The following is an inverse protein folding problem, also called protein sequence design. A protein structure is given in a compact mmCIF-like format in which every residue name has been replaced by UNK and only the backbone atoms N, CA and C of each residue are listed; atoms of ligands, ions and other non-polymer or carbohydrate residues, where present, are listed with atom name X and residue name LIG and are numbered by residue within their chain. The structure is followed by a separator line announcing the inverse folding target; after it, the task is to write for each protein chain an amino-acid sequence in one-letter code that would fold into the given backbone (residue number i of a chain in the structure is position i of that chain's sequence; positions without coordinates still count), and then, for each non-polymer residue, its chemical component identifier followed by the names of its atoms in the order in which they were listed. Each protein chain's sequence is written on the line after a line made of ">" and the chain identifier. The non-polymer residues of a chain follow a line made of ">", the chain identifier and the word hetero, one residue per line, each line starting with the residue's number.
data_IF_515184525591
#
_entry.id   IF_515184525591
#
_cell.length_a   1.000
_cell.length_b   1.000
_cell.length_c   1.000
_cell.angle_alpha   90.00
_cell.angle_beta   90.00
_cell.angle_gamma   90.00
#
_symmetry.space_group_name_H-M   'P 1'
#
loop_
_entity.id
_entity.type
_entity.pdbx_description
1 polymer ?
#
# COMPACT_ATOMS: atom_id res chain seq x y z
N UNK A 1 16.13 -17.08 14.54
CA UNK A 1 14.68 -18.31 15.23
C UNK A 1 13.57 -17.41 14.77
N UNK A 2 12.77 -18.68 14.37
CA UNK A 2 11.28 -18.76 14.51
C UNK A 2 11.13 -17.68 15.45
N UNK A 3 9.95 -16.51 15.28
CA UNK A 3 9.37 -16.06 16.49
C UNK A 3 8.40 -16.70 17.17
N UNK A 4 7.76 -16.91 18.40
CA UNK A 4 6.91 -17.64 19.01
C UNK A 4 5.68 -17.52 19.24
N UNK A 5 5.18 -17.35 17.39
CA UNK A 5 3.40 -16.84 17.62
C UNK A 5 3.30 -18.00 16.29
N UNK A 6 1.97 -18.51 16.28
CA UNK A 6 1.24 -19.14 15.57
C UNK A 6 1.15 -18.35 13.75
N UNK A 7 1.15 -17.15 13.47
CA UNK A 7 1.09 -16.03 12.95
C UNK A 7 1.77 -14.89 12.30
N UNK A 8 2.60 -15.12 11.90
CA UNK A 8 3.85 -13.74 11.33
C UNK A 8 3.74 -13.01 10.01
N UNK A 9 4.40 -11.89 9.86
CA UNK A 9 4.89 -11.56 8.61
C UNK A 9 6.40 -11.06 8.60
N UNK A 10 7.00 -11.25 7.74
CA UNK A 10 7.95 -10.81 7.25
C UNK A 10 8.73 -9.69 6.41
N UNK A 11 9.41 -9.04 6.97
CA UNK A 11 9.34 -8.04 6.13
C UNK A 11 10.67 -7.24 5.88
N UNK A 12 11.09 -7.66 4.65
CA UNK A 12 12.47 -7.32 3.96
C UNK A 12 12.58 -6.00 4.09
N UNK A 13 13.21 -5.41 4.94
CA UNK A 13 13.53 -4.14 4.67
C UNK A 13 14.29 -3.52 3.63
N UNK A 14 15.63 -4.20 3.61
CA UNK A 14 16.14 -4.18 1.97
C UNK A 14 15.61 -3.81 0.71
N UNK A 15 14.23 -5.08 0.65
CA UNK A 15 13.78 -4.93 -0.61
C UNK A 15 13.53 -3.51 -0.96
N UNK A 16 12.99 -2.69 -0.41
CA UNK A 16 12.38 -1.22 -0.51
C UNK A 16 13.51 -0.24 -1.50
N UNK A 17 14.52 -0.90 -1.04
CA UNK A 17 15.61 0.03 -2.38
C UNK A 17 15.84 -0.57 -2.96
N UNK A 18 15.81 -2.03 -3.42
CA UNK A 18 15.52 -2.63 -5.03
C UNK A 18 14.58 -2.15 -5.61
N UNK A 19 13.31 -2.10 -5.16
CA UNK A 19 12.30 -1.62 -5.50
C UNK A 19 12.10 -0.21 -5.99
N UNK A 20 12.61 0.64 -5.00
CA UNK A 20 13.02 2.04 -5.45
C UNK A 20 13.84 2.36 -6.57
N UNK A 21 15.26 1.80 -6.71
CA UNK A 21 15.50 1.94 -7.73
C UNK A 21 15.15 1.67 -9.09
N UNK A 22 14.54 0.64 -9.02
CA UNK A 22 13.88 -0.25 -10.04
C UNK A 22 12.62 1.28 -11.03
N UNK A 23 11.62 1.99 -9.37
CA UNK A 23 11.38 3.09 -10.32
C UNK A 23 12.28 4.42 -10.52
N UNK A 24 13.18 4.39 -10.26
CA UNK A 24 13.95 5.81 -10.12
C UNK A 24 14.62 5.63 -11.90
N UNK A 25 14.46 4.41 -12.17
CA UNK A 25 15.37 4.27 -13.99
C UNK A 25 14.02 4.69 -14.43
N UNK A 26 12.67 4.74 -13.97
CA UNK A 26 11.80 4.93 -15.04
C UNK A 26 11.27 6.18 -15.03
N UNK A 27 11.91 7.24 -14.43
CA UNK A 27 11.95 8.68 -14.41
C UNK A 27 13.18 9.48 -14.81
N UNK A 28 13.14 10.40 -15.20
CA UNK A 28 14.26 11.50 -15.56
C UNK A 28 14.77 11.99 -14.15
N UNK A 29 16.43 12.21 -14.49
CA UNK A 29 16.89 12.82 -13.19
C UNK A 29 16.66 13.93 -13.35
N UNK A 30 16.70 13.96 -11.49
CA UNK A 30 15.98 15.11 -10.36
C UNK A 30 14.80 15.05 -10.26
N UNK A 31 13.64 14.15 -10.99
CA UNK A 31 12.54 13.59 -10.63
C UNK A 31 12.54 13.21 -9.42
N UNK A 32 11.65 13.94 -7.99
CA UNK A 32 11.70 13.23 -6.66
C UNK A 32 10.76 12.21 -6.39
N UNK A 33 11.17 11.42 -5.14
CA UNK A 33 10.10 10.61 -4.60
C UNK A 33 9.51 10.98 -3.21
N UNK A 34 7.90 10.50 -3.33
CA UNK A 34 7.34 10.26 -1.94
C UNK A 34 6.91 8.55 -2.22
N UNK A 35 7.46 8.49 -1.04
CA UNK A 35 7.37 6.82 -0.89
C UNK A 35 5.89 7.23 0.05
N UNK A 36 4.61 6.33 -0.71
CA UNK A 36 3.06 6.40 0.25
C UNK A 36 3.28 5.42 1.18
N UNK A 37 3.65 5.65 2.32
CA UNK A 37 3.43 4.51 2.86
C UNK A 37 2.05 4.65 4.32
N UNK A 38 1.49 5.26 4.34
CA UNK A 38 -0.46 5.36 4.96
C UNK A 38 -0.73 3.90 5.10
N UNK A 39 -1.56 3.42 6.05
CA UNK A 39 -2.82 2.94 5.87
C UNK A 39 -1.22 1.33 6.41
N UNK A 40 -0.48 2.63 7.91
CA UNK A 40 0.66 1.01 8.93
C UNK A 40 1.48 0.76 7.74
N UNK A 41 2.17 1.47 6.36
CA UNK A 41 3.11 1.22 5.53
C UNK A 41 2.18 0.10 5.08
N UNK A 42 0.99 -0.04 4.70
CA UNK A 42 0.28 -0.69 3.97
C UNK A 42 0.73 -2.25 4.67
N UNK A 43 0.30 -2.42 6.18
CA UNK A 43 0.25 -3.41 6.50
C UNK A 43 1.76 -3.64 7.22
N UNK A 44 2.89 -3.29 6.70
CA UNK A 44 3.70 -3.66 6.99
C UNK A 44 4.44 -2.81 8.41
N UNK A 45 4.03 -1.78 9.00
CA UNK A 45 4.52 -1.49 10.30
C UNK A 45 4.81 0.13 9.85
N UNK A 46 4.27 0.91 10.27
CA UNK A 46 4.42 2.19 9.31
C UNK A 46 5.95 2.62 9.94
N UNK A 47 6.68 2.76 11.80
CA UNK A 47 7.69 3.41 11.97
C UNK A 47 9.07 2.51 11.35
N UNK A 48 8.72 1.46 11.38
CA UNK A 48 10.48 0.75 10.72
C UNK A 48 10.32 0.91 9.12
N UNK A 49 9.41 0.99 8.39
CA UNK A 49 9.57 1.29 7.07
C UNK A 49 10.01 2.78 7.03
N UNK A 50 9.39 3.82 8.04
CA UNK A 50 9.70 4.89 7.94
C UNK A 50 11.32 4.89 7.99
N UNK A 51 12.00 4.42 9.01
CA UNK A 51 13.18 4.53 9.24
C UNK A 51 14.14 3.98 8.49
N UNK A 52 13.58 3.20 7.34
CA UNK A 52 14.26 2.10 6.56
C UNK A 52 14.10 3.34 5.11
N UNK A 53 13.48 3.58 4.95
CA UNK A 53 13.04 4.75 3.98
C UNK A 53 13.61 6.60 3.74
N UNK A 54 13.84 6.70 5.29
CA UNK A 54 14.03 8.34 5.50
C UNK A 54 14.98 8.82 4.87
N UNK A 55 16.42 7.93 4.20
CA UNK A 55 17.55 8.38 3.83
C UNK A 55 17.62 8.31 1.97
N UNK A 56 16.58 7.61 1.77
CA UNK A 56 16.45 7.11 0.75
C UNK A 56 15.51 7.50 -0.49
N UNK A 57 14.28 8.48 -0.48
CA UNK A 57 13.41 9.23 -0.65
C UNK A 57 13.40 10.45 0.07
N UNK A 58 12.82 12.06 -0.94
CA UNK A 58 12.56 13.23 -0.44
C UNK A 58 11.57 13.09 0.47
N UNK A 59 10.29 12.63 0.39
CA UNK A 59 9.30 12.79 1.08
C UNK A 59 8.94 11.12 1.63
N UNK A 60 7.70 11.25 2.63
CA UNK A 60 7.24 10.27 3.10
C UNK A 60 5.87 10.62 3.15
N UNK A 61 4.94 9.40 2.46
CA UNK A 61 3.44 10.52 2.52
C UNK A 61 2.29 9.24 2.78
N UNK A 62 2.00 9.62 3.59
CA UNK A 62 0.75 9.28 4.78
C UNK A 62 -0.77 9.87 4.32
N UNK A 63 -1.58 9.09 5.22
CA UNK A 63 -3.27 9.79 5.06
C UNK A 63 -3.46 10.94 5.83
N UNK A 64 -3.25 11.23 6.89
CA UNK A 64 -3.49 11.79 7.91
C UNK A 64 -2.46 12.61 9.33
N UNK A 65 -2.58 13.26 9.88
CA UNK A 65 -1.61 13.75 10.81
C UNK A 65 -1.43 12.44 11.65
N UNK A 66 -2.27 11.88 12.43
CA UNK A 66 -2.09 10.42 12.92
C UNK A 66 -0.78 9.83 13.03
N UNK A 67 -0.85 9.39 11.71
CA UNK A 67 0.27 8.93 10.62
C UNK A 67 1.66 9.12 10.61
N UNK A 68 1.62 10.96 10.55
CA UNK A 68 2.46 11.87 10.16
C UNK A 68 3.24 11.67 11.96
N UNK A 69 2.41 11.79 12.98
CA UNK A 69 3.26 12.05 14.03
C UNK A 69 3.74 10.31 14.36
N UNK A 70 3.49 9.68 13.99
CA UNK A 70 3.65 8.09 14.14
C UNK A 70 5.38 8.32 13.21
N UNK A 71 5.62 8.71 12.30
CA UNK A 71 6.70 9.11 11.68
C UNK A 71 7.52 9.66 12.20
N UNK A 72 7.17 10.65 12.85
CA UNK A 72 8.23 11.45 13.96
C UNK A 72 9.02 10.98 15.44
N UNK A 73 7.94 10.43 15.81
CA UNK A 73 7.92 9.52 17.38
C UNK A 73 8.92 8.03 17.08
N UNK A 74 8.80 7.97 15.39
CA UNK A 74 10.09 6.89 15.05
C UNK A 74 11.19 7.55 14.86
N UNK A 75 11.50 9.22 15.26
CA UNK A 75 12.37 9.34 15.30
C UNK A 75 12.97 10.25 13.57
N UNK A 76 11.92 9.74 12.41
CA UNK A 76 11.92 10.36 11.44
C UNK A 76 11.66 11.85 11.35
N UNK A 77 13.00 12.59 10.37
CA UNK A 77 13.05 13.50 10.08
C UNK A 77 12.63 14.42 8.46
N UNK A 78 12.59 13.28 7.40
CA UNK A 78 12.16 13.57 6.44
C UNK A 78 11.02 14.03 6.34
N UNK A 79 10.71 15.00 5.47
CA UNK A 79 9.54 15.57 5.26
C UNK A 79 8.25 14.86 4.88
N UNK A 80 7.10 15.32 5.81
CA UNK A 80 6.20 14.34 5.69
C UNK A 80 4.73 14.83 4.88
N UNK A 81 4.27 14.40 3.91
CA UNK A 81 3.22 14.73 2.65
C UNK A 81 1.87 14.44 3.38
N UNK A 82 0.91 14.83 3.59
CA UNK A 82 -0.81 14.19 4.05
C UNK A 82 -1.36 14.41 2.86
N UNK A 83 -2.00 12.80 2.16
CA UNK A 83 -2.49 13.20 1.24
C UNK A 83 -3.86 13.43 1.28
N UNK A 84 -4.41 13.51 2.36
CA UNK A 84 -5.89 13.88 2.70
C UNK A 84 -5.83 15.16 3.22
N UNK A 85 -7.66 15.48 2.64
CA UNK A 85 -7.97 17.03 3.77
C UNK A 85 -7.78 16.45 5.34
N UNK A 86 -7.51 17.64 5.69
CA UNK A 86 -6.96 17.60 7.03
C UNK A 86 -8.42 18.29 7.90
N UNK A 87 -8.96 17.59 9.00
CA UNK A 87 -9.72 17.91 10.05
C UNK A 87 -9.04 18.98 11.07
N UNK A 88 -10.13 19.70 11.89
CA UNK A 88 -10.32 21.08 12.38
C UNK A 88 -8.93 20.36 13.27
N UNK A 89 -8.73 19.23 14.26
CA UNK A 89 -8.29 18.40 15.43
C UNK A 89 -6.85 17.96 14.80
N UNK A 90 -6.39 17.78 13.38
CA UNK A 90 -5.34 17.91 12.74
C UNK A 90 -4.53 19.19 12.81
N UNK A 91 -4.69 20.14 12.55
CA UNK A 91 -4.77 21.39 11.79
C UNK A 91 -3.29 21.56 12.90
N UNK A 92 -3.42 21.85 14.14
CA UNK A 92 -2.58 22.53 15.53
C UNK A 92 -0.88 21.15 15.16
N UNK A 93 -1.47 20.03 14.78
CA UNK A 93 -0.50 19.04 14.75
C UNK A 93 -0.02 19.36 13.50
N UNK A 94 -0.44 19.67 12.37
CA UNK A 94 0.21 19.77 11.13
C UNK A 94 0.75 20.83 10.67
N UNK A 95 0.64 22.61 11.64
CA UNK A 95 1.48 23.67 11.77
C UNK A 95 2.26 23.78 12.71
N UNK A 96 2.47 22.43 14.26
CA UNK A 96 3.47 22.48 14.70
C UNK A 96 4.87 21.65 14.04
N UNK A 97 4.24 20.31 13.73
CA UNK A 97 5.59 19.44 13.14
C UNK A 97 5.83 20.14 11.43
N UNK A 98 5.40 20.89 10.94
CA UNK A 98 5.75 21.44 9.29
C UNK A 98 5.40 20.23 8.46
N UNK A 99 4.39 19.51 8.93
CA UNK A 99 3.64 18.44 7.76
C UNK A 99 3.11 19.46 6.45
N UNK A 100 3.41 18.71 5.36
CA UNK A 100 2.86 19.31 4.12
C UNK A 100 1.68 18.71 3.69
N UNK A 101 0.44 19.63 4.13
CA UNK A 101 -0.83 19.42 3.87
C UNK A 101 -1.03 19.33 2.19
N UNK A 102 -2.51 18.55 1.91
CA UNK A 102 -2.65 18.63 0.44
C UNK A 102 -3.74 19.60 0.60
N UNK A 103 -4.21 20.75 0.21
CA UNK A 103 -5.26 21.75 -0.23
C UNK A 103 -5.88 21.65 -1.52
N UNK A 104 -7.70 21.86 -1.09
CA UNK A 104 -8.22 21.93 -2.34
C UNK A 104 -8.81 23.25 -2.69
N UNK A 105 -8.69 24.14 -0.99
CA UNK A 105 -9.35 25.21 -1.51
C UNK A 105 -8.82 26.34 -0.57
N UNK A 106 -9.19 27.61 -0.76
CA UNK A 106 -8.27 29.07 -0.06
C UNK A 106 -9.13 28.89 1.23
N UNK A 107 -10.27 28.38 1.46
CA UNK A 107 -10.65 28.03 2.74
C UNK A 107 -10.11 27.32 3.91
N UNK A 108 -9.33 26.14 3.51
CA UNK A 108 -8.41 25.16 3.75
C UNK A 108 -7.24 25.84 4.88
N UNK A 109 -6.99 26.90 3.38
CA UNK A 109 -5.69 27.61 3.53
C UNK A 109 -5.31 28.39 5.15
N UNK A 110 -6.56 29.21 4.84
CA UNK A 110 -7.18 30.38 6.05
C UNK A 110 -7.17 29.43 7.06
N UNK A 111 -7.37 28.58 7.36
CA UNK A 111 -7.38 28.21 8.44
C UNK A 111 -6.57 27.38 9.48
N UNK A 112 -5.63 27.21 8.06
CA UNK A 112 -4.33 26.91 8.29
C UNK A 112 -3.54 28.30 8.74
N UNK A 113 -3.80 29.32 7.99
CA UNK A 113 -3.07 30.74 8.29
C UNK A 113 -3.00 31.32 9.51
N UNK A 114 -4.21 30.59 10.31
CA UNK A 114 -4.96 31.82 11.30
C UNK A 114 -3.78 30.87 12.44
N UNK A 115 -3.39 29.74 12.38
CA UNK A 115 -2.66 28.91 13.34
C UNK A 115 -1.12 29.19 13.02
N UNK A 116 -0.87 30.09 11.61
CA UNK A 116 0.96 29.89 11.28
C UNK A 116 1.36 31.29 12.06
N UNK A 117 2.28 30.52 12.87
CA UNK A 117 3.50 31.69 13.44
C UNK A 117 4.37 31.52 12.86
N UNK A 118 5.31 32.16 12.71
CA UNK A 118 6.86 32.56 11.69
C UNK A 118 6.78 32.22 10.29
N UNK A 119 7.58 31.25 9.60
CA UNK A 119 7.90 31.15 7.83
C UNK A 119 6.28 30.42 7.41
N UNK A 120 6.23 30.78 6.17
CA UNK A 120 5.18 30.27 6.25
C UNK A 120 5.05 28.95 5.79
N UNK A 121 3.75 27.87 5.82
CA UNK A 121 3.64 26.63 5.93
C UNK A 121 3.17 26.15 4.20
N UNK A 122 4.69 25.31 4.22
CA UNK A 122 4.54 24.72 3.23
C UNK A 122 3.04 23.89 2.70
N UNK A 123 2.43 23.59 1.74
CA UNK A 123 1.35 23.12 1.28
C UNK A 123 1.16 22.83 -0.19
N UNK A 124 0.86 21.44 -0.59
CA UNK A 124 0.22 21.06 -1.92
C UNK A 124 -1.40 21.66 -2.27
N UNK A 125 -1.15 22.12 -3.65
CA UNK A 125 -2.19 22.19 -3.72
C UNK A 125 -3.30 21.31 -4.90
N UNK A 126 -4.43 20.76 -4.59
CA UNK A 126 -4.59 19.95 -5.74
C UNK A 126 -5.84 19.95 -6.15
N UNK A 127 -6.07 19.66 -7.49
CA UNK A 127 -7.28 19.83 -8.07
C UNK A 127 -7.78 18.59 -9.40
N UNK A 128 -9.08 18.48 -9.27
CA UNK A 128 -9.50 17.00 -9.87
C UNK A 128 -9.38 16.99 -11.28
N UNK A 129 -8.62 16.18 -11.83
CA UNK A 129 -8.62 16.15 -13.14
C UNK A 129 -9.29 14.56 -13.83
N UNK A 130 -10.59 13.96 -12.54
CA UNK A 130 -11.29 13.09 -13.04
C UNK A 130 -11.23 11.29 -12.03
N UNK A 131 -10.29 12.03 -10.89
CA UNK A 131 -10.41 10.98 -9.54
C UNK A 131 -11.74 11.26 -8.93
N UNK A 132 -12.65 12.56 -8.58
CA UNK A 132 -13.78 13.05 -8.61
C UNK A 132 -13.86 12.70 -6.70
N UNK A 133 -12.89 12.99 -6.05
CA UNK A 133 -12.31 12.46 -4.90
C UNK A 133 -11.93 13.76 -3.74
N UNK A 134 -11.13 14.58 -4.13
CA UNK A 134 -10.38 15.80 -3.98
C UNK A 134 -10.13 16.53 -4.80
N UNK A 135 -10.24 18.16 -4.17
CA UNK A 135 -9.86 19.08 -5.48
C UNK A 135 -11.02 19.68 -6.29
N UNK A 136 -11.08 20.81 -6.83
CA UNK A 136 -11.95 20.98 -7.80
C UNK A 136 -11.55 21.20 -9.19
N UNK A 137 -12.59 21.27 -10.00
CA UNK A 137 -12.39 20.87 -11.56
C UNK A 137 -12.06 22.73 -12.03
N UNK A 138 -11.07 22.64 -12.92
CA UNK A 138 -10.94 23.62 -13.87
C UNK A 138 -11.21 25.07 -13.38
N UNK A 139 -12.08 26.19 -13.83
CA UNK A 139 -11.83 27.39 -13.56
C UNK A 139 -12.00 27.74 -11.97
N UNK A 140 -12.73 26.78 -11.61
CA UNK A 140 -13.10 26.90 -9.53
C UNK A 140 -11.52 26.47 -9.21
N UNK A 141 -10.88 25.64 -9.27
CA UNK A 141 -9.59 25.30 -8.87
C UNK A 141 -8.55 26.69 -8.98
N UNK A 142 -8.47 27.47 -10.46
CA UNK A 142 -7.75 28.54 -10.87
C UNK A 142 -8.03 29.78 -9.63
N UNK A 143 -9.66 29.54 -9.62
CA UNK A 143 -9.64 31.25 -8.84
C UNK A 143 -9.47 30.54 -7.15
N UNK A 144 -9.51 29.54 -6.64
CA UNK A 144 -9.19 28.99 -5.40
C UNK A 144 -7.44 29.44 -5.13
N UNK A 145 -6.67 28.39 -5.87
CA UNK A 145 -5.49 28.94 -6.34
C UNK A 145 -4.75 30.34 -5.79
N UNK A 146 -5.43 31.25 -6.79
CA UNK A 146 -4.99 32.68 -6.57
C UNK A 146 -5.13 33.17 -5.47
N UNK A 147 -6.89 32.62 -4.46
CA UNK A 147 -6.92 32.90 -3.25
C UNK A 147 -5.98 32.56 -2.33
N UNK A 148 -5.47 31.40 -2.53
CA UNK A 148 -4.46 30.31 -1.72
C UNK A 148 -3.30 31.26 -1.40
N UNK A 149 -2.58 31.61 -2.79
CA UNK A 149 -1.74 32.19 -2.95
C UNK A 149 -1.79 33.90 -2.31
N UNK A 150 -2.55 34.44 -2.19
CA UNK A 150 -2.36 35.68 -1.33
C UNK A 150 -2.07 35.49 0.07
N UNK A 151 -2.52 34.24 0.69
CA UNK A 151 -2.04 34.12 2.10
C UNK A 151 -0.59 34.08 2.37
N UNK A 152 0.03 35.35 2.98
CA UNK A 152 1.40 35.31 3.35
C UNK A 152 1.87 34.23 4.13
N UNK A 153 1.11 33.58 5.18
CA UNK A 153 1.26 32.58 5.76
C UNK A 153 1.45 30.79 5.49
N UNK A 154 1.21 30.70 3.69
CA UNK A 154 0.85 29.54 3.35
C UNK A 154 2.03 29.94 1.98
N UNK A 155 2.75 29.01 2.17
CA UNK A 155 3.16 28.65 0.59
C UNK A 155 3.43 27.48 -0.28
N UNK A 156 2.95 27.52 -1.51
CA UNK A 156 2.56 26.40 -2.18
C UNK A 156 3.41 26.12 -2.96
N UNK A 157 3.95 24.74 -2.85
CA UNK A 157 5.13 24.23 -3.00
C UNK A 157 5.18 23.19 -4.48
N UNK A 158 3.96 22.74 -4.37
CA UNK A 158 3.28 21.87 -5.98
C UNK A 158 2.20 21.90 -5.57
N UNK A 159 2.06 21.30 -7.10
CA UNK A 159 -0.14 21.49 -7.53
C UNK A 159 0.28 19.84 -7.92
N UNK A 160 -1.26 19.48 -7.63
CA UNK A 160 -1.08 17.92 -7.65
C UNK A 160 -2.52 17.23 -7.99
N UNK A 161 -2.45 16.45 -9.05
CA UNK A 161 -4.17 15.51 -9.01
C UNK A 161 -4.01 14.16 -8.88
N UNK A 162 -4.81 13.35 -9.26
CA UNK A 162 -4.74 11.74 -8.98
C UNK A 162 -5.26 11.01 -10.37
N UNK A 163 -4.56 10.08 -10.41
CA UNK A 163 -4.83 9.13 -11.66
C UNK A 163 -5.30 7.94 -11.33
N UNK A 164 -6.67 7.70 -11.38
CA UNK A 164 -7.91 6.50 -10.85
C UNK A 164 -7.46 5.39 -11.53
N UNK A 165 -6.98 5.29 -12.59
CA UNK A 165 -6.77 4.37 -14.07
C UNK A 165 -5.25 3.83 -14.49
N UNK A 166 -4.37 4.20 -14.35
CA UNK A 166 -3.44 4.29 -14.89
C UNK A 166 -2.80 3.02 -15.00
N UNK A 167 -2.91 1.76 -14.54
CA UNK A 167 -3.17 0.52 -14.33
C UNK A 167 -4.24 0.46 -15.28
N UNK A 168 -5.27 0.55 -15.79
CA UNK A 168 -6.56 -0.11 -16.33
C UNK A 168 -5.99 0.66 -17.90
N UNK A 169 -6.52 1.84 -17.69
CA UNK A 169 -7.30 3.14 -19.12
C UNK A 169 -5.85 3.58 -19.20
N UNK A 170 -4.86 3.38 -20.53
CA UNK A 170 -3.67 4.35 -20.68
C UNK A 170 -4.36 5.52 -21.40
N UNK A 171 -5.44 5.32 -22.09
CA UNK A 171 -5.76 6.80 -22.89
C UNK A 171 -6.03 7.70 -22.09
N UNK A 172 -7.51 7.37 -21.29
CA UNK A 172 -7.94 8.34 -20.26
C UNK A 172 -6.21 8.58 -19.78
N UNK A 173 -5.75 7.88 -19.11
CA UNK A 173 -4.65 8.17 -17.90
C UNK A 173 -3.87 9.21 -19.08
N UNK A 174 -3.47 9.08 -20.19
CA UNK A 174 -2.96 10.40 -21.10
C UNK A 174 -3.53 11.36 -20.97
N UNK A 175 -4.40 11.64 -21.53
CA UNK A 175 -5.70 12.72 -21.49
C UNK A 175 -5.64 13.37 -19.92
N UNK A 176 -5.48 12.96 -19.28
CA UNK A 176 -5.74 13.56 -17.30
C UNK A 176 -4.36 14.25 -17.48
N UNK A 177 -3.47 13.60 -17.63
CA UNK A 177 -1.61 14.30 -17.68
C UNK A 177 -1.85 15.03 -18.45
N UNK A 178 -2.16 15.26 -19.45
CA UNK A 178 -2.31 16.51 -20.55
C UNK A 178 -3.21 17.34 -19.94
N UNK A 179 -4.41 17.42 -19.58
CA UNK A 179 -4.83 18.45 -19.37
C UNK A 179 -4.45 18.98 -17.86
N UNK A 180 -3.93 17.71 -16.78
CA UNK A 180 -3.36 18.89 -15.66
C UNK A 180 -2.31 19.72 -16.00
N UNK A 181 -1.40 18.95 -16.92
CA UNK A 181 0.08 19.76 -17.32
C UNK A 181 -0.22 21.30 -18.12
N UNK A 182 -1.71 21.02 -18.78
CA UNK A 182 -2.00 22.92 -19.33
C UNK A 182 -2.45 23.75 -18.07
N UNK A 183 -3.91 23.02 -16.83
CA UNK A 183 -3.88 23.94 -16.08
C UNK A 183 -3.11 24.27 -15.10
N UNK A 184 -2.16 22.94 -14.74
CA UNK A 184 -0.75 23.41 -14.02
C UNK A 184 -0.01 24.85 -14.41
N UNK A 185 0.11 25.11 -16.31
CA UNK A 185 1.13 25.87 -16.69
C UNK A 185 -0.06 27.31 -16.37
N UNK A 186 -1.05 27.28 -16.83
CA UNK A 186 -1.80 28.63 -16.61
C UNK A 186 -2.00 29.17 -15.10
N UNK A 187 -1.53 28.11 -14.08
CA UNK A 187 -1.88 28.64 -12.53
C UNK A 187 -0.63 29.00 -12.02
N UNK A 188 0.41 28.18 -13.02
CA UNK A 188 1.99 28.59 -12.17
C UNK A 188 3.12 27.41 -13.26
N UNK A 189 3.47 28.18 -14.02
CA UNK A 189 3.79 27.20 -15.13
C UNK A 189 5.64 26.93 -14.00
N UNK A 190 6.10 27.75 -13.03
CA UNK A 190 7.12 27.17 -12.26
C UNK A 190 6.98 26.10 -11.06
N UNK A 191 6.00 25.49 -10.63
CA UNK A 191 5.79 25.15 -9.72
C UNK A 191 6.05 23.81 -10.18
N UNK A 192 6.71 22.80 -9.14
CA UNK A 192 6.71 21.19 -9.47
C UNK A 192 5.19 20.49 -9.08
N UNK A 193 5.28 19.65 -10.04
CA UNK A 193 3.43 19.13 -9.97
C UNK A 193 4.11 17.46 -9.75
N UNK A 194 2.84 17.11 -9.21
CA UNK A 194 2.95 15.72 -8.54
C UNK A 194 1.51 15.15 -8.62
N UNK A 195 1.85 13.66 -9.84
CA UNK A 195 0.74 13.24 -10.90
C UNK A 195 1.16 12.06 -10.66
N UNK A 196 2.39 11.33 -10.82
CA UNK A 196 2.06 10.18 -11.04
C UNK A 196 2.19 9.02 -9.88
N UNK A 197 1.20 7.92 -9.56
CA UNK A 197 1.57 6.54 -8.85
C UNK A 197 2.39 5.43 -9.51
N UNK A 198 2.11 4.39 -8.94
CA UNK A 198 3.23 3.45 -9.35
C UNK A 198 2.95 3.08 -10.40
N UNK A 199 1.92 2.95 -11.12
CA UNK A 199 1.31 2.42 -12.35
C UNK A 199 1.66 3.83 -13.38
N UNK A 200 1.12 5.25 -13.24
CA UNK A 200 1.71 5.98 -13.82
C UNK A 200 3.13 6.41 -14.27
N UNK A 201 4.13 5.81 -12.85
CA UNK A 201 6.15 5.99 -13.40
C UNK A 201 6.04 5.10 -14.18
N UNK A 202 5.42 4.03 -14.29
CA UNK A 202 5.77 2.94 -14.92
C UNK A 202 5.37 3.19 -16.64
N UNK A 203 4.24 3.82 -16.80
CA UNK A 203 3.50 3.43 -17.89
C UNK A 203 4.03 5.19 -18.35
N UNK A 204 4.27 5.97 -17.68
CA UNK A 204 4.41 7.99 -18.23
C UNK A 204 5.33 8.23 -17.49
N UNK A 205 6.92 7.59 -16.92
CA UNK A 205 7.53 7.99 -16.27
C UNK A 205 8.32 9.59 -17.10
N UNK A 206 8.44 8.88 -18.08
CA UNK A 206 9.35 10.04 -18.89
C UNK A 206 8.49 11.43 -19.35
N UNK A 207 7.48 11.36 -18.40
CA UNK A 207 6.62 12.64 -18.75
C UNK A 207 6.91 13.54 -17.84
N UNK A 208 7.61 12.77 -16.48
CA UNK A 208 8.20 14.07 -15.32
C UNK A 208 9.10 14.48 -15.35
N UNK A 209 9.06 15.58 -15.09
CA UNK A 209 10.24 16.79 -15.32
C UNK A 209 11.05 17.01 -13.47
N UNK A 210 11.98 17.45 -14.01
CA UNK A 210 13.31 17.53 -12.97
C UNK A 210 12.29 18.37 -11.72
N UNK A 211 12.35 18.01 -10.67
CA UNK A 211 11.95 18.52 -9.41
C UNK A 211 10.25 18.24 -9.05
N UNK A 212 9.69 17.58 -10.31
CA UNK A 212 8.68 17.12 -9.87
C UNK A 212 8.45 15.63 -8.88
N UNK A 213 7.20 15.10 -8.19
CA UNK A 213 7.60 14.50 -7.40
C UNK A 213 6.49 13.60 -7.65
N UNK A 214 6.96 12.38 -7.94
CA UNK A 214 6.17 10.62 -7.92
C UNK A 214 5.81 10.44 -6.45
N UNK A 215 4.68 10.01 -6.30
CA UNK A 215 4.05 9.18 -5.48
C UNK A 215 4.04 7.54 -5.38
N UNK A 216 4.63 7.13 -5.28
CA UNK A 216 5.35 5.46 -5.25
C UNK A 216 4.45 4.99 -3.99
N UNK A 217 3.27 3.86 -4.41
CA UNK A 217 2.91 3.29 -3.30
C UNK A 217 3.45 1.76 -3.66
N UNK A 218 2.19 0.69 -4.18
CA UNK A 218 2.33 -0.45 -4.38
C UNK A 218 3.71 -1.50 -4.87
N UNK A 219 4.10 -0.71 -5.86
CA UNK A 219 5.30 -0.80 -6.19
C UNK A 219 6.48 -1.16 -5.72
N UNK A 220 6.70 -0.06 -4.62
CA UNK A 220 7.52 0.12 -3.79
C UNK A 220 7.79 -0.62 -2.52
N UNK A 221 6.18 -1.58 -2.60
CA UNK A 221 6.40 -3.09 -1.76
C UNK A 221 6.89 -3.70 -2.53
N UNK A 222 7.14 -4.13 -3.47
CA UNK A 222 7.20 -5.13 -4.39
C UNK A 222 6.20 -6.31 -5.36
N UNK A 223 4.94 -5.49 -5.03
CA UNK A 223 3.77 -5.46 -5.91
C UNK A 223 3.36 -5.01 -6.86
N UNK A 224 3.27 -4.76 -7.67
CA UNK A 224 3.52 -4.55 -9.63
C UNK A 224 1.93 -4.05 -9.74
N UNK A 225 1.47 -3.03 -9.95
CA UNK A 225 -0.13 -2.54 -10.12
C UNK A 225 -0.21 -2.97 -11.78
N UNK A 226 0.85 -3.71 -12.67
CA UNK A 226 0.67 -3.81 -14.15
C UNK A 226 1.81 -5.02 -13.86
N UNK A 227 0.89 -6.19 -14.17
CA UNK A 227 1.52 -7.82 -13.88
C UNK A 227 2.75 -8.19 -15.04
N UNK A 228 3.00 -7.17 -16.09
CA UNK A 228 4.08 -7.22 -16.96
C UNK A 228 5.68 -6.73 -16.56
N UNK A 229 5.12 -6.20 -15.55
CA UNK A 229 6.83 -5.20 -14.76
C UNK A 229 6.89 -5.82 -13.57
N UNK A 230 5.51 -7.15 -12.88
CA UNK A 230 5.82 -7.36 -11.74
C UNK A 230 7.42 -8.50 -11.62
N UNK A 231 8.19 -8.93 -12.39
CA UNK A 231 9.42 -9.50 -12.44
C UNK A 231 10.14 -8.59 -12.38
N UNK A 232 10.23 -7.12 -12.32
CA UNK A 232 11.56 -6.35 -12.13
C UNK A 232 11.12 -6.02 -10.62
N UNK A 233 9.57 -6.31 -9.54
CA UNK A 233 9.64 -5.65 -8.44
C UNK A 233 9.49 -7.14 -7.39
N UNK A 234 10.46 -6.74 -6.34
CA UNK A 234 9.95 -8.19 -4.93
C UNK A 234 9.63 -7.61 -4.04
N UNK A 235 8.91 -8.75 -3.71
CA UNK A 235 7.93 -8.75 -3.00
C UNK A 235 8.79 -8.11 -1.04
N UNK A 236 8.10 -7.08 -0.40
CA UNK A 236 9.09 -6.97 0.84
C UNK A 236 8.22 -7.96 2.06
N UNK A 237 6.69 -8.55 1.65
CA UNK A 237 6.06 -9.25 2.76
C UNK A 237 5.96 -10.38 2.23
N UNK A 238 6.59 -11.32 3.88
CA UNK A 238 5.72 -12.49 3.09
C UNK A 238 4.47 -13.04 4.58
N UNK A 239 3.90 -13.45 4.56
CA UNK A 239 2.67 -14.04 5.58
C UNK A 239 3.05 -15.30 5.46
N UNK A 240 3.20 -15.80 7.33
CA UNK A 240 3.54 -17.12 7.30
C UNK A 240 2.46 -17.39 8.66
N UNK A 241 2.28 -18.64 8.67
CA UNK A 241 2.06 -19.62 9.92
C UNK A 241 2.42 -21.03 10.15
N UNK A 242 1.85 -22.00 10.91
CA UNK A 242 2.17 -22.52 11.31
C UNK A 242 0.96 -24.28 11.16
N UNK A 243 1.15 -25.48 10.90
CA UNK A 243 0.58 -26.18 11.49
C UNK A 243 0.53 -26.72 12.81
N UNK A 244 -0.86 -26.77 13.11
CA UNK A 244 -1.11 -26.85 14.17
C UNK A 244 -1.72 -27.96 14.72
N UNK A 245 -2.09 -28.43 13.36
CA UNK A 245 -3.03 -30.47 13.95
C UNK A 245 -2.86 -30.67 12.19
N UNK A 246 -2.53 -32.28 12.68
CA UNK A 246 -2.32 -33.10 11.39
C UNK A 246 -3.76 -34.57 11.57
N UNK A 247 -4.91 -34.66 10.91
CA UNK A 247 -5.54 -36.04 10.83
C UNK A 247 -5.73 -36.23 9.54
N UNK A 248 -6.11 -37.49 9.58
CA UNK A 248 -6.70 -38.10 8.23
C UNK A 248 -8.15 -38.21 8.47
N UNK A 249 -9.39 -37.50 7.39
CA UNK A 249 -10.36 -37.95 7.45
C UNK A 249 -11.38 -39.02 6.51
N UNK A 250 -11.75 -39.62 6.59
CA UNK A 250 -11.95 -40.62 5.73
C UNK A 250 -13.29 -40.19 4.73
N UNK A 251 -13.83 -40.79 3.75
CA UNK A 251 -14.29 -40.26 2.69
C UNK A 251 -16.25 -39.97 3.52
N UNK A 252 -16.66 -38.87 2.55
CA UNK A 252 -17.68 -38.54 3.23
C UNK A 252 -17.80 -37.59 4.67
N UNK A 253 -16.83 -37.15 4.89
CA UNK A 253 -16.66 -36.35 6.27
C UNK A 253 -16.44 -34.95 5.68
N UNK A 254 -17.61 -34.05 6.09
CA UNK A 254 -17.84 -32.76 6.34
C UNK A 254 -16.28 -32.12 6.81
N UNK A 255 -16.15 -30.69 6.30
CA UNK A 255 -15.06 -29.71 6.78
C UNK A 255 -15.13 -28.89 6.70
N UNK A 256 -15.37 -27.81 7.98
CA UNK A 256 -15.22 -26.41 8.05
C UNK A 256 -16.81 -26.06 8.60
N UNK A 257 -17.23 -24.29 8.70
CA UNK A 257 -18.63 -23.65 8.94
C UNK A 257 -19.30 -24.36 7.45
N UNK A 258 -21.23 -24.31 7.91
CA UNK A 258 -21.82 -24.62 6.60
C UNK A 258 -21.50 -25.76 6.05
N UNK A 259 -20.17 -26.43 6.24
CA UNK A 259 -20.32 -28.07 5.45
C UNK A 259 -20.09 -27.65 4.16
N UNK A 260 -19.64 -26.79 3.74
CA UNK A 260 -19.13 -26.80 2.06
C UNK A 260 -18.22 -27.41 1.31
N UNK A 261 -17.26 -28.25 1.95
CA UNK A 261 -16.73 -29.17 1.18
C UNK A 261 -16.91 -30.62 2.01
N UNK A 262 -16.82 -31.66 1.18
CA UNK A 262 -16.90 -32.94 1.84
C UNK A 262 -16.38 -33.86 1.12
N UNK A 263 -15.04 -34.42 2.12
CA UNK A 263 -13.89 -35.28 1.41
C UNK A 263 -14.88 -36.43 0.68
N UNK A 264 -14.11 -36.73 -0.71
CA UNK A 264 -14.33 -37.73 -1.48
C UNK A 264 -13.41 -39.45 -1.65
N UNK A 265 -12.18 -38.78 -0.85
CA UNK A 265 -11.59 -39.79 -0.54
C UNK A 265 -10.91 -39.71 0.68
N UNK A 266 -10.45 -40.65 1.38
CA UNK A 266 -9.52 -40.92 2.59
C UNK A 266 -8.15 -39.61 2.14
N UNK A 267 -8.83 -38.04 3.21
CA UNK A 267 -7.74 -36.72 2.91
C UNK A 267 -6.80 -36.91 4.17
N UNK A 268 -5.50 -36.44 4.11
CA UNK A 268 -4.74 -36.02 5.15
C UNK A 268 -5.18 -34.73 4.87
N UNK A 269 -5.23 -33.80 6.28
CA UNK A 269 -5.93 -32.66 6.28
C UNK A 269 -5.01 -31.85 7.32
N UNK A 270 -4.43 -31.02 7.30
CA UNK A 270 -3.44 -30.35 8.33
C UNK A 270 -4.40 -28.38 8.45
N UNK A 271 -4.43 -28.22 9.66
CA UNK A 271 -4.83 -27.64 10.72
C UNK A 271 -4.50 -26.28 11.04
N UNK A 272 -4.18 -25.30 10.00
CA UNK A 272 -2.98 -23.83 10.35
C UNK A 272 -3.68 -22.97 11.21
N UNK A 273 -2.75 -22.62 11.93
CA UNK A 273 -3.19 -21.53 13.13
C UNK A 273 -3.50 -19.80 12.38
N UNK A 274 -3.60 -20.02 11.69
CA UNK A 274 -4.27 -18.29 11.14
C UNK A 274 -5.75 -18.79 10.66
N UNK A 275 -6.29 -17.67 10.62
CA UNK A 275 -7.98 -17.10 10.21
C UNK A 275 -7.97 -15.39 9.46
N UNK A 276 -9.56 -15.18 9.50
CA UNK A 276 -9.52 -14.19 9.03
C UNK A 276 -9.66 -12.97 10.16
N UNK A 277 -9.56 -13.41 11.74
CA UNK A 277 -9.10 -12.95 12.49
C UNK A 277 -7.59 -11.95 12.79
N UNK A 278 -6.85 -13.48 12.04
CA UNK A 278 -5.24 -12.57 11.19
C UNK A 278 -5.45 -11.30 10.27
N UNK A 279 -6.22 -11.47 9.45
CA UNK A 279 -6.17 -10.53 8.06
C UNK A 279 -6.91 -11.78 7.05
N UNK A 280 -6.50 -13.08 7.28
CA UNK A 280 -6.31 -13.92 5.84
C UNK A 280 -7.84 -13.87 5.47
N UNK A 281 -7.92 -13.55 4.79
CA UNK A 281 -9.27 -13.29 4.02
C UNK A 281 -10.29 -14.47 4.09
N UNK A 282 -12.02 -14.17 4.44
CA UNK A 282 -12.90 -15.10 4.23
C UNK A 282 -13.11 -15.94 3.20
N UNK A 283 -13.08 -14.80 2.03
CA UNK A 283 -13.46 -14.69 0.48
C UNK A 283 -12.94 -15.77 -0.08
N UNK A 284 -11.19 -16.06 0.63
CA UNK A 284 -10.52 -17.03 -0.12
C UNK A 284 -11.43 -18.73 -0.08
N UNK A 285 -12.37 -18.73 0.89
CA UNK A 285 -13.21 -20.15 0.90
C UNK A 285 -14.14 -20.64 -0.15
N UNK A 286 -13.66 -21.90 -0.91
CA UNK A 286 -13.75 -22.83 -1.90
C UNK A 286 -13.93 -22.08 -2.89
N UNK A 287 -12.75 -21.15 -3.25
CA UNK A 287 -12.38 -20.11 -4.58
C UNK A 287 -11.05 -20.76 -5.31
N UNK A 288 -10.78 -22.27 -4.61
CA UNK A 288 -9.64 -22.71 -5.00
C UNK A 288 -8.06 -22.03 -4.66
N UNK A 289 -8.27 -21.05 -3.56
CA UNK A 289 -7.21 -20.78 -3.03
C UNK A 289 -6.34 -21.77 -2.20
N UNK A 290 -4.58 -21.57 -2.04
CA UNK A 290 -3.56 -22.09 -1.38
C UNK A 290 -2.86 -21.95 -0.54
N UNK A 291 -2.10 -22.32 -0.40
CA UNK A 291 -1.14 -22.09 0.42
C UNK A 291 0.37 -23.25 0.42
N UNK A 292 1.62 -22.61 0.72
CA UNK A 292 2.81 -23.52 0.62
C UNK A 292 3.27 -24.15 2.04
N UNK A 293 3.35 -25.48 1.63
CA UNK A 293 3.94 -26.31 2.79
C UNK A 293 5.00 -27.10 2.28
N UNK A 294 6.20 -26.90 2.70
CA UNK A 294 7.18 -28.21 2.22
C UNK A 294 7.62 -27.57 0.53
N UNK A 295 7.35 -25.83 0.03
CA UNK A 295 7.52 -25.92 -1.13
C UNK A 295 6.45 -26.55 -2.27
N UNK A 296 5.05 -27.22 -1.71
CA UNK A 296 4.56 -27.35 -2.76
C UNK A 296 2.65 -26.41 -2.23
N UNK A 297 2.17 -26.40 -3.37
CA UNK A 297 1.02 -25.57 -3.38
C UNK A 297 0.08 -26.75 -2.44
N UNK A 298 -0.79 -26.15 -1.34
CA UNK A 298 -1.74 -27.45 -0.78
C UNK A 298 -2.92 -26.46 -0.78
N UNK A 299 -4.82 -27.12 -1.31
CA UNK A 299 -5.71 -26.42 -1.50
C UNK A 299 -6.22 -26.06 0.38
N UNK A 300 -6.76 -24.96 0.02
CA UNK A 300 -7.81 -24.91 0.96
C UNK A 300 -9.23 -25.96 1.39
N UNK A 301 -9.46 -26.05 2.59
CA UNK A 301 -10.57 -27.26 2.60
C UNK A 301 -12.04 -26.15 3.27
N UNK A 302 -12.70 -26.35 2.36
CA UNK A 302 -14.01 -25.52 3.30
C UNK A 302 -13.93 -24.14 3.77
N UNK A 303 -14.53 -23.82 4.62
CA UNK A 303 -14.61 -22.51 4.86
C UNK A 303 -13.16 -21.78 5.78
N UNK A 304 -12.33 -21.18 5.34
CA UNK A 304 -11.58 -20.01 6.48
C UNK A 304 -12.77 -19.42 7.71
N UNK A 305 -11.93 -20.30 9.09
CA UNK A 305 -12.50 -19.38 10.38
C UNK A 305 -12.02 -18.09 10.94
N UNK A 306 -12.49 -18.06 11.73
CA UNK A 306 -11.66 -16.93 12.71
C UNK A 306 -10.47 -16.89 12.84
N UNK A 307 -9.88 -18.15 13.14
CA UNK A 307 -8.45 -18.50 13.95
C UNK A 307 -7.57 -19.47 13.28
N UNK A 308 -8.31 -20.87 12.49
CA UNK A 308 -7.51 -21.51 11.71
C UNK A 308 -8.10 -21.48 10.29
N UNK A 309 -7.71 -22.27 9.19
CA UNK A 309 -8.14 -22.53 7.90
C UNK A 309 -7.21 -24.13 7.95
N UNK A 310 -8.16 -25.42 6.99
CA UNK A 310 -7.98 -26.23 6.82
C UNK A 310 -7.30 -26.56 5.28
N UNK A 311 -6.06 -27.46 5.35
CA UNK A 311 -5.73 -27.75 3.83
C UNK A 311 -5.91 -28.99 3.71
N UNK A 312 -5.71 -29.47 2.28
CA UNK A 312 -5.44 -31.06 2.03
C UNK A 312 -3.91 -31.10 1.39
N UNK A 313 -2.79 -31.54 2.78
CA UNK A 313 -1.50 -32.53 2.36
C UNK A 313 -1.62 -33.84 2.21
N UNK A 314 -2.19 -34.09 1.70
CA UNK A 314 -2.27 -35.60 0.93
C UNK A 314 -1.50 -36.11 0.45
N UNK A 315 -1.17 -34.91 -0.71
CA UNK A 315 0.27 -34.96 -1.89
C UNK A 315 1.45 -35.10 -1.15
N UNK A 316 1.64 -34.92 -0.30
CA UNK A 316 2.96 -34.36 0.58
C UNK A 316 3.32 -35.69 1.26
N UNK A 317 4.36 -36.32 1.33
CA UNK A 317 4.98 -37.43 1.82
C UNK A 317 4.52 -37.22 3.78
N UNK A 318 5.80 -36.22 3.87
CA UNK A 318 5.13 -35.85 5.71
C UNK A 318 5.30 -34.27 6.13
N UNK A 319 4.30 -34.08 6.71
CA UNK A 319 3.56 -33.01 7.45
C UNK A 319 3.43 -33.29 8.86
N UNK A 320 4.07 -32.27 9.69
CA UNK A 320 3.96 -32.60 10.84
C UNK A 320 3.24 -30.94 11.58
N UNK A 321 3.25 -31.23 12.98
CA UNK A 321 2.50 -29.73 13.96
C UNK A 321 3.86 -29.31 13.64
N UNK A 322 3.84 -27.40 13.75
CA UNK A 322 5.14 -26.97 14.10
C UNK A 322 5.62 -26.57 11.97
N UNK A 323 5.14 -27.56 11.46
CA UNK A 323 6.06 -26.64 10.14
C UNK A 323 5.47 -25.74 9.71
N UNK A 324 6.53 -24.67 8.63
CA UNK A 324 5.93 -23.85 8.53
C UNK A 324 4.93 -23.70 7.31
N UNK A 325 4.04 -22.75 7.02
CA UNK A 325 3.18 -22.26 6.03
C UNK A 325 3.25 -21.29 5.61
N UNK A 326 3.29 -21.22 4.25
CA UNK A 326 3.72 -19.95 3.49
C UNK A 326 2.15 -19.38 2.65
N UNK A 327 1.82 -18.01 3.10
CA UNK A 327 0.26 -17.73 2.92
C UNK A 327 0.67 -16.89 1.92
N UNK A 328 1.28 -15.93 1.80
CA UNK A 328 1.76 -14.66 1.06
C UNK A 328 3.43 -15.03 0.86
N UNK A 329 4.57 -14.93 -0.18
CA UNK A 329 5.57 -15.11 -0.61
C UNK A 329 5.91 -16.28 -0.85
N UNK A 330 7.30 -16.58 -0.71
CA UNK A 330 8.22 -17.84 -1.47
C UNK A 330 8.68 -19.02 -0.71
N UNK A 331 8.02 -20.35 -1.17
CA UNK A 331 8.63 -21.03 -0.15
C UNK A 331 9.53 -22.69 -1.95
N UNK A 332 10.79 -22.58 -1.51
CA UNK A 332 11.30 -23.31 -2.98
C UNK A 332 10.92 -22.77 -4.12
N UNK A 333 10.41 -23.17 -5.37
CA UNK A 333 10.47 -22.64 -6.30
C UNK A 333 8.93 -21.81 -6.74
N UNK A 334 8.06 -22.20 -5.66
CA UNK A 334 6.29 -21.72 -5.40
C UNK A 334 6.66 -20.50 -4.57
N UNK A 335 5.89 -19.80 -5.11
CA UNK A 335 5.05 -18.23 -4.91
C UNK A 335 3.69 -17.93 -4.89
N UNK A 336 3.41 -17.19 -4.09
CA UNK A 336 2.08 -17.00 -3.41
C UNK A 336 1.98 -15.22 -3.68
N UNK A 337 1.70 -14.47 -4.30
CA UNK A 337 1.62 -13.30 -4.38
C UNK A 337 0.30 -12.91 -3.82
N UNK A 338 0.17 -11.19 -3.06
CA UNK A 338 -0.74 -10.75 -2.72
C UNK A 338 -2.17 -10.42 -3.72
N UNK A 339 -1.33 -10.48 -5.16
CA UNK A 339 -2.51 -10.30 -6.13
C UNK A 339 -2.57 -11.43 -6.36
N UNK A 340 -2.67 -12.57 -6.38
CA UNK A 340 -3.25 -13.51 -6.54
C UNK A 340 -4.30 -13.87 -5.56
N UNK A 341 -4.02 -13.40 -4.26
CA UNK A 341 -5.15 -13.97 -3.41
C UNK A 341 -6.17 -12.41 -3.25
N UNK A 342 -5.52 -11.94 -3.95
CA UNK A 342 -6.83 -10.78 -3.96
C UNK A 342 -7.44 -10.92 -5.66
N UNK A 343 -7.09 -11.65 -6.42
CA UNK A 343 -8.11 -11.82 -7.77
C UNK A 343 -9.05 -12.95 -6.90
N UNK A 344 -8.34 -14.10 -6.65
CA UNK A 344 -9.20 -15.34 -5.72
C UNK A 344 -10.27 -14.83 -4.80
N UNK A 345 -10.37 -13.62 -4.33
CA UNK A 345 -11.54 -13.11 -3.08
C UNK A 345 -11.98 -11.96 -3.86
N UNK A 346 -11.90 -11.94 -5.25
CA UNK A 346 -12.34 -10.53 -5.76
C UNK A 346 -12.34 -9.09 -5.11
N UNK A 347 -11.34 -8.94 -4.95
CA UNK A 347 -10.42 -7.67 -4.12
C UNK A 347 -9.54 -7.03 -4.74
N UNK A 348 -8.68 -6.32 -3.82
CA UNK A 348 -7.06 -6.07 -4.69
C UNK A 348 -6.31 -5.98 -3.62
N UNK A 349 -4.88 -6.09 -4.14
CA UNK A 349 -3.29 -6.28 -3.17
C UNK A 349 -3.62 -5.45 -2.34
N UNK A 350 -3.72 -4.40 -2.49
CA UNK A 350 -3.75 -2.88 -0.97
C UNK A 350 -5.07 -3.84 -0.30
N UNK A 351 -5.89 -3.93 -0.12
CA UNK A 351 -6.75 -4.53 0.67
C UNK A 351 -6.39 -5.59 1.12
N UNK A 352 -5.64 -6.76 0.89
CA UNK A 352 -5.05 -8.01 1.40
C UNK A 352 -4.30 -7.56 2.29
N UNK A 353 -2.83 -6.83 1.64
CA UNK A 353 -2.37 -6.48 2.65
C UNK A 353 -2.43 -5.44 4.03
N UNK A 354 -3.34 -4.28 3.73
CA UNK A 354 -3.34 -3.98 5.02
C UNK A 354 -4.48 -4.15 5.71
N UNK A 355 -5.15 -5.51 5.02
CA UNK A 355 -6.64 -6.47 6.08
C UNK A 355 -5.45 -7.30 7.19
N UNK A 356 -4.26 -7.16 7.00
CA UNK A 356 -3.15 -7.91 8.00
C UNK A 356 -3.41 -7.30 9.24
N UNK A 357 -3.67 -7.86 10.58
CA UNK A 357 -4.22 -7.73 11.37
C UNK A 357 -3.22 -7.04 12.27
N UNK A 358 -3.04 -6.30 13.75
CA UNK A 358 -2.63 -6.45 14.77
C UNK A 358 -1.95 -7.48 15.36
N UNK A 359 -3.03 -8.80 15.29
CA UNK A 359 -2.29 -10.15 15.57
C UNK A 359 -0.79 -10.43 15.41
N UNK A 360 -1.30 -10.55 13.87
CA UNK A 360 0.18 -11.38 13.55
C UNK A 360 1.38 -10.18 13.65
N UNK A 361 2.35 -10.38 14.37
CA UNK A 361 3.75 -10.45 14.50
C UNK A 361 4.10 -9.89 12.81
N UNK A 362 5.60 -8.44 13.13
CA UNK A 362 6.05 -8.10 11.82
C UNK A 362 7.34 -8.22 12.50
N UNK A 363 8.52 -9.14 11.71
CA UNK A 363 9.32 -9.43 11.61
C UNK A 363 10.37 -9.12 10.60
N UNK A 364 11.10 -7.69 11.20
CA UNK A 364 11.78 -7.25 9.99
C UNK A 364 13.87 -8.04 10.06
N UNK A 365 13.88 -8.17 8.45
CA UNK A 365 14.66 -8.79 8.40
C UNK A 365 15.66 -7.43 7.39
#
# INVERSE_FOLDING_TARGET
>A
MNPPCRCWAEIDLGGFASNLAQLKERVSAGVQFAAVIKADAYGHGLPAVAVALRDQVDFLAVANATEAEGIRGAGVKTPVMILGPAISEELPIIVRERFIPTLSTAEEGRRFAELVTGPPLDVHFVFDTGMGRIGLWNGEAAEEFRQLAQLPQIRVTALSTHLPVADEDRQYTADQIDQFHREALELSGTLPQTILNSAGVLRFGDTARPKDVTRTGLALYGICPLPEFQPLFRPVLSLKTRVVLVRTLQAGRTVSYGRTFTTSRETKVATLGVGYGDGYPRHLSNVGAEVLIRGRRCPLLGRVTMDQTLVDVSGLPEVHVGDEVVLIGRQGDEEILASELAQKSGTIAWEILTGITKRVVRVYR
#
